data_IF_633699515177
#
_entry.id   IF_633699515177
#
_cell.length_a   1.000
_cell.length_b   1.000
_cell.length_c   1.000
_cell.angle_alpha   90.00
_cell.angle_beta   90.00
_cell.angle_gamma   90.00
#
_symmetry.space_group_name_H-M   'P 1'
#
loop_
_entity.id
_entity.type
_entity.pdbx_description
1 polymer ?
#
# COMPACT_ATOMS: atom_id res chain seq x y z
N UNK A 1 10.90 -7.71 4.63
CA UNK A 1 12.35 -8.10 3.80
C UNK A 1 12.07 -6.60 2.31
N UNK A 2 11.51 -6.74 1.53
CA UNK A 2 11.27 -6.04 0.48
C UNK A 2 11.26 -4.95 0.38
N UNK A 3 10.22 -4.28 1.10
CA UNK A 3 9.72 -2.90 1.89
C UNK A 3 11.38 -2.68 2.13
N UNK A 4 12.07 -2.83 3.50
CA UNK A 4 13.32 -2.33 3.89
C UNK A 4 14.45 -2.37 2.44
N UNK A 5 14.79 -3.75 2.03
CA UNK A 5 15.58 -2.85 1.03
C UNK A 5 15.02 -1.80 0.25
N UNK A 6 13.94 -1.42 -0.36
CA UNK A 6 14.00 -0.18 -0.98
C UNK A 6 13.64 1.49 0.05
N UNK A 7 13.86 0.73 0.86
CA UNK A 7 13.99 2.45 2.25
C UNK A 7 15.30 2.32 2.46
N UNK A 8 16.71 1.63 1.76
CA UNK A 8 18.20 1.99 2.48
C UNK A 8 18.73 3.38 1.64
N UNK A 9 17.92 3.62 1.26
CA UNK A 9 18.62 5.62 0.50
C UNK A 9 17.47 6.49 1.18
N UNK A 10 16.37 5.66 1.45
CA UNK A 10 14.90 6.88 1.61
C UNK A 10 15.37 7.34 2.92
N UNK A 11 15.55 8.46 3.05
CA UNK A 11 16.14 9.55 4.59
C UNK A 11 14.35 10.24 4.89
N UNK A 12 13.82 10.06 5.63
CA UNK A 12 12.49 10.53 5.80
C UNK A 12 12.00 11.86 6.14
N UNK A 13 13.54 12.70 6.38
CA UNK A 13 13.49 13.59 6.68
C UNK A 13 13.85 14.67 5.27
N UNK A 14 14.04 14.30 4.36
CA UNK A 14 14.27 14.97 3.54
C UNK A 14 13.42 14.28 1.92
N UNK A 15 13.14 13.24 1.74
CA UNK A 15 12.81 12.26 0.84
C UNK A 15 10.86 12.31 1.28
N UNK A 16 10.99 11.88 2.48
CA UNK A 16 9.48 11.89 2.36
C UNK A 16 8.30 12.96 2.06
N UNK A 17 7.02 12.61 1.47
CA UNK A 17 6.25 12.98 0.95
C UNK A 17 5.10 13.42 1.69
N UNK A 18 4.76 14.29 2.12
CA UNK A 18 3.39 14.24 2.67
C UNK A 18 2.06 13.73 1.98
N UNK A 19 1.12 12.66 2.66
CA UNK A 19 0.16 12.56 2.18
C UNK A 19 -0.53 12.96 1.73
N UNK A 20 -0.72 14.55 1.76
CA UNK A 20 -1.63 15.01 1.02
C UNK A 20 -0.92 15.47 -0.51
N UNK A 21 0.55 15.55 -0.56
CA UNK A 21 0.88 15.50 -1.96
C UNK A 21 1.26 14.70 -3.03
N UNK A 22 0.63 13.38 -2.29
CA UNK A 22 0.50 12.04 -2.92
C UNK A 22 -0.33 12.30 -3.96
N UNK A 23 -0.01 11.11 -5.21
CA UNK A 23 -1.22 10.99 -5.97
C UNK A 23 -2.45 10.33 -5.48
N UNK A 24 -3.56 10.35 -5.83
CA UNK A 24 -4.52 10.01 -5.15
C UNK A 24 -4.82 8.32 -5.25
N UNK A 25 -4.28 7.86 -6.32
CA UNK A 25 -3.93 6.67 -6.52
C UNK A 25 -3.29 6.01 -4.89
N UNK A 26 -2.22 6.55 -4.71
CA UNK A 26 -0.95 6.01 -3.27
C UNK A 26 -1.93 6.39 -2.08
N UNK A 27 -2.65 7.38 -1.97
CA UNK A 27 -3.45 7.75 -1.06
C UNK A 27 -4.41 6.57 -0.54
N UNK A 28 -5.13 6.40 -1.32
CA UNK A 28 -6.00 5.35 -1.78
C UNK A 28 -5.71 4.13 -0.98
N UNK A 29 -4.33 3.40 -1.21
CA UNK A 29 -3.54 2.58 -0.56
C UNK A 29 -3.24 3.01 0.92
N UNK A 30 -3.16 3.39 1.40
CA UNK A 30 -2.74 4.24 2.40
C UNK A 30 -3.97 3.94 3.26
N UNK A 31 -5.28 4.57 2.98
CA UNK A 31 -6.42 4.49 3.21
C UNK A 31 -7.27 3.65 3.58
N UNK A 32 -6.97 2.79 2.57
CA UNK A 32 -7.61 1.09 2.52
C UNK A 32 -6.89 0.95 4.03
N UNK A 33 -5.69 0.68 4.27
CA UNK A 33 -4.46 0.30 5.20
C UNK A 33 -5.12 0.52 6.47
N UNK A 34 -5.41 1.88 6.79
CA UNK A 34 -6.09 2.87 7.93
C UNK A 34 -7.17 1.97 8.21
N UNK A 35 -7.88 2.07 7.28
CA UNK A 35 -9.79 1.58 7.33
C UNK A 35 -9.35 -0.06 8.44
N UNK A 36 -8.62 -0.63 7.71
CA UNK A 36 -8.44 -1.95 8.11
C UNK A 36 -7.20 -1.74 9.67
N UNK A 37 -6.26 -1.07 9.75
CA UNK A 37 -5.56 -0.50 11.05
C UNK A 37 -6.77 -0.48 12.02
N UNK A 38 -7.93 0.53 11.99
CA UNK A 38 -8.73 0.18 12.93
C UNK A 38 -9.77 -0.68 13.41
N UNK A 39 -9.66 -1.65 12.71
CA UNK A 39 -10.32 -3.25 13.10
C UNK A 39 -9.29 -3.79 13.38
N UNK A 40 -7.79 -3.95 13.18
CA UNK A 40 -6.74 -4.91 14.20
C UNK A 40 -6.47 -4.00 15.47
N UNK A 41 -6.84 -2.87 15.67
CA UNK A 41 -6.36 -1.65 16.71
C UNK A 41 -7.61 -2.52 17.90
N UNK A 42 -8.60 -2.09 17.72
CA UNK A 42 -9.86 -2.69 17.85
C UNK A 42 -9.77 -4.18 18.76
N UNK A 43 -9.45 -5.28 17.71
CA UNK A 43 -9.07 -6.04 18.14
C UNK A 43 -7.96 -6.31 19.22
N UNK A 44 -6.87 -6.03 18.93
CA UNK A 44 -6.09 -5.74 20.49
C UNK A 44 -6.75 -5.19 21.37
N UNK A 45 -7.70 -4.52 21.54
CA UNK A 45 -8.34 -4.22 22.65
C UNK A 45 -9.23 -5.50 22.98
N UNK A 46 -10.01 -6.42 22.75
CA UNK A 46 -10.83 -7.33 22.43
C UNK A 46 -10.27 -8.38 22.61
N UNK A 47 -8.73 -8.61 22.79
CA UNK A 47 -8.02 -9.62 22.83
C UNK A 47 -7.97 -10.68 22.01
N UNK A 48 -8.51 -9.93 20.47
CA UNK A 48 -8.42 -11.33 19.72
C UNK A 48 -7.33 -11.44 18.35
N UNK A 49 -6.52 -11.92 19.32
CA UNK A 49 -5.40 -11.72 18.38
C UNK A 49 -5.54 -12.95 16.82
N UNK A 50 -6.28 -13.58 17.08
CA UNK A 50 -6.60 -13.89 15.78
C UNK A 50 -7.42 -13.44 15.04
N UNK A 51 -8.15 -12.67 15.24
CA UNK A 51 -8.83 -11.56 14.46
C UNK A 51 -7.71 -11.20 13.62
N UNK A 52 -7.36 -9.94 14.73
CA UNK A 52 -5.38 -9.48 13.89
C UNK A 52 -5.05 -9.52 12.99
N UNK A 53 -4.67 -11.27 12.76
CA UNK A 53 -3.63 -11.89 11.88
C UNK A 53 -4.76 -12.18 10.81
N UNK A 54 -5.91 -12.51 11.16
CA UNK A 54 -7.12 -12.70 9.89
C UNK A 54 -7.50 -11.39 8.97
N UNK A 55 -6.80 -9.92 9.52
CA UNK A 55 -7.26 -9.37 9.22
C UNK A 55 -6.22 -8.84 7.82
N UNK A 56 -5.05 -8.85 8.98
CA UNK A 56 -3.57 -8.73 8.37
C UNK A 56 -3.36 -9.30 7.16
N UNK A 57 -3.59 -10.55 7.19
CA UNK A 57 -3.11 -11.61 6.17
C UNK A 57 -3.45 -11.11 5.01
N UNK A 58 -4.86 -11.14 4.65
CA UNK A 58 -4.79 -10.81 3.37
C UNK A 58 -4.55 -9.79 2.53
N UNK A 59 -4.44 -8.31 3.64
CA UNK A 59 -3.98 -7.19 3.31
C UNK A 59 -2.41 -7.41 2.72
N UNK A 60 -1.28 -7.95 3.74
CA UNK A 60 -0.39 -8.03 3.03
C UNK A 60 -0.12 -9.43 2.04
N UNK A 61 -0.70 -10.37 1.47
CA UNK A 61 -0.47 -11.07 0.42
C UNK A 61 -1.20 -10.05 -0.83
N UNK A 62 -2.64 -9.97 -0.87
CA UNK A 62 -3.25 -9.51 -2.06
C UNK A 62 -2.92 -8.48 -2.28
N UNK A 63 -3.01 -7.46 -1.32
CA UNK A 63 -3.23 -5.55 -1.87
C UNK A 63 -2.06 -4.99 -1.62
N UNK A 64 -1.20 -5.59 -0.72
CA UNK A 64 0.39 -5.56 -0.63
C UNK A 64 1.29 -6.27 -1.54
N UNK A 65 1.22 -7.33 -1.38
CA UNK A 65 2.67 -8.54 -1.97
C UNK A 65 2.45 -8.56 -3.37
N UNK A 66 1.07 -8.75 -3.81
CA UNK A 66 0.26 -8.91 -4.84
C UNK A 66 -0.08 -8.18 -5.68
N UNK A 67 -0.40 -6.92 -5.41
CA UNK A 67 -0.33 -5.42 -6.35
C UNK A 67 0.30 -4.32 -5.95
N UNK A 68 -0.07 -3.79 -4.68
CA UNK A 68 1.23 -2.96 -5.01
C UNK A 68 2.68 -2.49 -5.16
N UNK A 69 2.99 -3.80 -3.98
CA UNK A 69 4.84 -3.71 -4.37
C UNK A 69 5.03 -4.19 -6.08
N UNK A 70 4.15 -4.91 -6.04
CA UNK A 70 4.88 -5.78 -7.78
C UNK A 70 4.63 -4.59 -8.57
N UNK A 71 3.69 -3.75 -8.85
CA UNK A 71 3.76 -2.49 -9.70
C UNK A 71 4.82 -1.44 -9.13
N UNK A 72 4.75 -1.25 -8.27
CA UNK A 72 5.93 -0.62 -7.30
C UNK A 72 7.53 -0.50 -7.91
N UNK A 73 7.76 -2.32 -8.41
CA UNK A 73 9.14 -2.94 -9.13
C UNK A 73 9.71 -1.91 -9.86
N UNK A 74 8.48 -1.93 -10.67
CA UNK A 74 9.54 -0.64 -12.57
C UNK A 74 9.47 0.52 -11.79
N UNK A 75 8.63 1.06 -11.09
CA UNK A 75 8.97 2.34 -10.53
C UNK A 75 10.28 2.73 -9.89
N UNK A 76 10.48 1.72 -8.84
CA UNK A 76 11.27 1.79 -7.67
C UNK A 76 13.25 1.03 -8.85
N UNK A 77 12.97 0.32 -9.64
CA UNK A 77 13.81 -0.02 -10.33
C UNK A 77 14.39 0.65 -11.50
N UNK A 78 13.45 1.30 -12.41
CA UNK A 78 13.70 2.18 -13.41
C UNK A 78 13.89 4.01 -13.26
N UNK A 79 13.50 4.05 -12.58
CA UNK A 79 13.41 5.79 -12.16
C UNK A 79 14.10 6.29 -11.14
N UNK A 80 14.86 7.36 -11.83
CA UNK A 80 15.82 8.46 -11.12
C UNK A 80 15.48 8.07 -9.55
N UNK A 81 16.51 8.51 -8.49
CA UNK A 81 16.89 8.57 -7.47
C UNK A 81 15.73 9.27 -6.77
N UNK A 82 15.93 10.42 -7.38
CA UNK A 82 14.64 11.98 -7.26
C UNK A 82 13.56 12.06 -7.92
N UNK A 83 12.81 10.69 -8.52
CA UNK A 83 11.79 10.38 -9.71
C UNK A 83 10.60 10.91 -7.88
N UNK A 84 9.49 11.97 -8.49
CA UNK A 84 8.32 12.44 -7.81
C UNK A 84 7.55 10.71 -7.30
N UNK A 85 7.54 9.97 -8.18
CA UNK A 85 6.58 9.12 -8.24
C UNK A 85 7.33 7.89 -7.00
N UNK A 86 8.44 7.94 -7.51
CA UNK A 86 9.95 6.86 -6.43
C UNK A 86 9.52 7.48 -5.46
N UNK A 87 9.72 8.63 -4.74
CA UNK A 87 9.56 9.53 -2.88
C UNK A 87 7.92 8.99 -2.86
N UNK A 88 6.89 9.24 -3.41
CA UNK A 88 6.04 8.71 -3.21
C UNK A 88 5.81 7.63 -3.03
N UNK A 89 6.32 6.57 -3.64
CA UNK A 89 6.25 4.86 -3.14
C UNK A 89 6.97 4.49 -2.01
N UNK A 90 7.79 5.17 -2.32
CA UNK A 90 8.47 5.13 -0.66
C UNK A 90 8.31 5.56 0.34
N UNK A 91 7.82 6.69 0.07
CA UNK A 91 6.64 7.14 1.69
C UNK A 91 5.10 6.87 1.56
N UNK A 92 5.30 5.71 1.17
CA UNK A 92 3.74 5.25 1.53
C UNK A 92 4.29 3.76 1.93
N UNK A 93 5.75 3.30 1.51
CA UNK A 93 6.31 1.84 2.21
C UNK A 93 6.85 2.16 2.71
N UNK A 94 7.46 3.22 3.71
CA UNK A 94 7.81 3.52 4.93
C UNK A 94 6.65 3.80 5.74
N UNK A 95 5.73 4.15 5.59
CA UNK A 95 4.12 4.43 6.88
C UNK A 95 3.84 3.03 6.96
N UNK A 96 3.48 2.29 5.74
CA UNK A 96 2.97 0.76 5.89
C UNK A 96 3.46 0.26 6.65
N UNK A 97 5.19 0.28 6.28
CA UNK A 97 6.26 -0.84 7.21
C UNK A 97 5.92 -0.06 8.46
N UNK A 98 6.43 0.68 9.23
CA UNK A 98 6.49 1.53 10.15
C UNK A 98 5.25 1.09 11.18
N UNK A 99 3.82 1.17 10.46
CA UNK A 99 2.86 0.49 11.14
C UNK A 99 2.41 -1.02 11.18
N UNK A 100 3.45 -1.79 10.41
CA UNK A 100 3.42 -2.96 10.53
C UNK A 100 4.46 -3.36 11.71
N UNK A 101 5.28 -2.88 11.37
CA UNK A 101 6.26 -3.47 12.88
C UNK A 101 5.53 -2.97 14.10
N UNK A 102 5.05 -1.74 14.20
CA UNK A 102 4.16 -1.60 15.54
C UNK A 102 3.37 -2.67 16.42
N UNK A 103 2.50 -3.00 15.08
CA UNK A 103 1.49 -3.67 15.02
C UNK A 103 1.73 -5.24 15.29
N UNK A 104 2.87 -5.81 14.49
CA UNK A 104 3.10 -7.05 14.45
C UNK A 104 4.05 -7.52 15.99
N UNK A 105 4.84 -6.51 16.33
CA UNK A 105 5.73 -6.22 17.68
C UNK A 105 4.79 -7.10 18.95
N UNK A 106 3.54 -7.40 19.47
CA UNK A 106 3.07 -8.09 20.03
C UNK A 106 3.06 -9.61 19.64
N UNK A 107 3.06 -9.81 18.52
CA UNK A 107 3.05 -11.41 18.11
C UNK A 107 4.44 -11.86 17.13
N UNK A 108 5.35 -11.08 16.99
CA UNK A 108 6.69 -11.78 16.51
C UNK A 108 7.88 -10.27 17.00
N UNK A 109 7.97 -10.53 18.03
CA UNK A 109 8.69 -9.09 18.50
C UNK A 109 9.96 -9.38 18.80
N UNK A 110 10.85 -10.82 18.49
CA UNK A 110 12.27 -10.64 17.67
C UNK A 110 12.22 -10.05 16.12
N UNK A 111 11.74 -10.60 15.06
CA UNK A 111 11.17 -10.00 14.15
C UNK A 111 10.97 -8.73 13.36
N UNK A 112 10.13 -8.37 14.38
CA UNK A 112 9.98 -6.71 14.57
C UNK A 112 11.27 -5.82 14.24
N UNK A 113 11.34 -6.22 15.91
CA UNK A 113 13.38 -5.55 16.13
C UNK A 113 14.30 -5.89 15.22
N UNK A 114 14.68 -7.13 14.53
CA UNK A 114 15.48 -7.37 13.62
C UNK A 114 15.20 -6.54 12.52
N UNK A 115 14.15 -6.26 12.28
CA UNK A 115 13.33 -5.85 10.93
C UNK A 115 14.00 -4.01 11.05
N UNK A 116 13.26 -3.48 12.02
CA UNK A 116 13.29 -2.52 12.43
C UNK A 116 14.77 -2.03 12.81
N UNK A 117 15.55 -3.02 13.31
CA UNK A 117 17.06 -2.44 13.86
C UNK A 117 17.98 -2.14 12.25
N UNK A 118 17.57 -2.64 10.68
CA UNK A 118 17.71 -2.44 9.60
C UNK A 118 17.53 -0.99 9.09
N UNK A 119 16.61 -0.05 9.56
CA UNK A 119 16.20 0.96 9.38
C UNK A 119 17.10 1.70 9.07
N UNK A 120 17.91 2.57 8.47
CA UNK A 120 18.88 3.63 8.39
C UNK A 120 18.60 4.75 9.28
N UNK A 121 17.37 5.10 9.32
CA UNK A 121 16.96 6.62 10.11
C UNK A 121 15.60 6.52 11.07
N UNK A 122 15.86 4.92 11.65
CA UNK A 122 15.02 4.90 12.73
C UNK A 122 14.60 6.02 13.77
N UNK A 123 13.50 6.65 14.33
CA UNK A 123 13.73 7.71 15.47
C UNK A 123 13.74 7.18 16.90
N UNK A 124 14.09 5.97 17.18
CA UNK A 124 13.93 5.19 18.36
C UNK A 124 14.84 4.26 18.22
N UNK A 125 15.43 3.90 19.53
CA UNK A 125 16.24 2.89 19.34
C UNK A 125 16.05 1.43 18.81
N UNK A 126 14.62 0.96 19.32
CA UNK A 126 14.21 -0.34 19.23
C UNK A 126 12.58 -0.03 18.83
N UNK A 127 12.29 -1.01 18.34
CA UNK A 127 10.60 -0.74 17.97
C UNK A 127 9.60 -1.36 19.61
N UNK A 128 9.87 -1.59 20.35
CA UNK A 128 9.75 -1.79 21.87
C UNK A 128 9.65 -0.15 22.17
N UNK A 129 9.95 0.78 21.52
CA UNK A 129 10.18 2.05 22.14
C UNK A 129 9.30 2.96 21.62
N UNK A 130 8.41 2.38 19.97
CA UNK A 130 7.57 3.32 19.36
C UNK A 130 6.02 3.29 19.61
N UNK A 131 5.32 4.49 19.56
CA UNK A 131 3.60 4.07 20.42
C UNK A 131 3.13 3.25 19.17
N UNK A 132 2.61 2.77 19.56
CA UNK A 132 1.40 1.78 18.59
C UNK A 132 -0.33 3.21 18.53
N UNK A 133 -0.58 3.72 17.54
CA UNK A 133 -1.20 4.78 17.45
C UNK A 133 -2.54 4.16 18.11
N UNK A 134 -3.66 5.43 18.72
CA UNK A 134 -4.40 4.49 19.60
C UNK A 134 -5.37 4.87 18.37
N UNK A 135 -6.47 4.17 18.69
CA UNK A 135 -7.74 3.71 17.27
C UNK A 135 -8.46 5.32 17.11
N UNK A 136 -8.64 6.28 18.29
CA UNK A 136 -9.22 7.40 18.11
C UNK A 136 -8.38 7.94 16.99
N UNK A 137 -7.00 8.39 17.34
CA UNK A 137 -5.61 9.08 16.23
C UNK A 137 -6.05 8.59 14.59
N UNK A 138 -6.11 7.10 14.35
CA UNK A 138 -6.39 6.66 13.20
C UNK A 138 -7.53 6.90 12.28
N UNK A 139 -8.99 7.28 13.34
CA UNK A 139 -10.41 7.34 13.27
C UNK A 139 -10.17 8.79 12.61
N UNK A 140 -9.50 9.67 13.38
CA UNK A 140 -9.32 10.76 12.93
C UNK A 140 -8.47 11.10 11.43
N UNK A 141 -7.46 10.40 11.91
CA UNK A 141 -6.63 10.83 10.24
C UNK A 141 -7.32 10.35 9.10
N UNK A 142 -8.13 8.98 9.20
CA UNK A 142 -9.64 8.50 8.19
C UNK A 142 -10.19 9.68 7.45
N UNK A 143 -10.60 10.35 8.76
CA UNK A 143 -12.23 11.15 8.69
C UNK A 143 -11.39 12.59 7.99
N UNK A 144 -10.38 12.80 8.67
CA UNK A 144 -10.21 14.10 7.90
C UNK A 144 -9.17 14.24 6.55
N UNK A 145 -8.46 13.21 6.04
CA UNK A 145 -8.52 12.91 4.95
C UNK A 145 -9.80 12.61 3.75
N UNK A 146 -10.56 12.57 4.45
CA UNK A 146 -12.06 12.17 3.86
C UNK A 146 -13.38 12.53 3.27
N UNK A 147 -12.72 14.16 2.63
CA UNK A 147 -13.51 14.99 2.18
C UNK A 147 -14.13 14.47 0.50
N UNK A 148 -13.40 13.90 0.03
CA UNK A 148 -13.54 13.21 -1.31
C UNK A 148 -13.84 11.68 -1.17
N UNK A 149 -13.39 10.55 0.18
CA UNK A 149 -13.27 9.38 -0.11
C UNK A 149 -13.88 8.15 -0.51
N UNK A 150 -15.46 8.58 -0.61
CA UNK A 150 -16.31 7.86 -0.91
C UNK A 150 -16.45 7.51 -2.24
N UNK A 151 -16.41 8.93 -3.19
CA UNK A 151 -16.11 8.92 -4.78
C UNK A 151 -14.71 8.13 -5.58
N UNK A 152 -13.86 8.75 -4.18
CA UNK A 152 -12.28 8.13 -4.49
C UNK A 152 -12.53 6.40 -4.34
N UNK A 153 -12.91 5.91 -2.89
CA UNK A 153 -12.93 4.54 -2.97
C UNK A 153 -13.81 3.79 -4.24
N UNK A 154 -14.92 4.08 -4.54
CA UNK A 154 -15.55 4.08 -5.45
C UNK A 154 -14.80 3.23 -6.83
N UNK A 155 -13.84 4.73 -7.20
CA UNK A 155 -13.23 4.68 -8.72
C UNK A 155 -12.37 3.63 -8.25
N UNK A 156 -11.50 3.75 -6.98
CA UNK A 156 -10.84 2.37 -6.73
C UNK A 156 -11.38 0.99 -6.84
N UNK A 157 -12.54 0.89 -6.10
CA UNK A 157 -12.76 -0.42 -6.41
C UNK A 157 -13.50 -0.86 -7.61
N UNK A 158 -14.30 0.01 -8.88
CA UNK A 158 -13.59 0.01 -9.97
C UNK A 158 -12.98 -0.08 -11.04
N UNK A 159 -11.47 0.29 -11.14
CA UNK A 159 -10.00 0.01 -10.93
C UNK A 159 -9.96 -1.30 -10.32
N UNK A 160 -10.36 -1.93 -9.31
CA UNK A 160 -10.15 -3.34 -9.18
C UNK A 160 -10.74 -4.31 -9.87
N UNK A 161 -11.95 -4.01 -10.40
CA UNK A 161 -13.15 -4.50 -10.80
C UNK A 161 -12.45 -4.89 -12.24
N UNK A 162 -11.67 -3.55 -12.53
CA UNK A 162 -11.19 -3.57 -14.23
C UNK A 162 -9.93 -4.47 -14.29
N UNK A 163 -9.28 -4.33 -12.91
CA UNK A 163 -8.18 -5.07 -13.17
C UNK A 163 -8.05 -6.63 -13.05
N UNK A 164 -9.18 -7.18 -11.94
CA UNK A 164 -9.57 -8.51 -12.29
C UNK A 164 -9.94 -9.38 -13.59
N UNK A 165 -11.04 -8.31 -14.23
CA UNK A 165 -11.05 -8.89 -15.67
C UNK A 165 -9.83 -8.79 -16.28
N UNK A 166 -9.34 -7.89 -16.41
CA UNK A 166 -7.90 -7.76 -17.61
C UNK A 166 -7.25 -8.81 -17.06
N UNK A 167 -6.83 -9.02 -15.77
CA UNK A 167 -6.02 -10.12 -15.05
C UNK A 167 -6.66 -11.75 -15.75
N UNK A 168 -7.92 -11.91 -15.56
CA UNK A 168 -8.00 -13.29 -15.78
C UNK A 168 -8.23 -13.63 -17.54
N UNK A 169 -8.64 -12.56 -18.49
CA UNK A 169 -8.04 -12.14 -19.32
C UNK A 169 -6.80 -12.53 -19.99
N UNK A 170 -5.80 -11.97 -19.54
CA UNK A 170 -4.24 -12.42 -19.75
C UNK A 170 -3.95 -13.57 -19.33
N UNK A 171 -4.37 -14.04 -17.93
CA UNK A 171 -4.80 -15.79 -17.49
C UNK A 171 -4.64 -16.60 -18.65
N UNK A 172 -6.20 -16.00 -19.74
CA UNK A 172 -6.58 -16.96 -20.27
C UNK A 172 -5.75 -17.03 -21.80
N UNK A 173 -5.08 -15.63 -21.62
CA UNK A 173 -4.02 -15.97 -23.03
C UNK A 173 -2.58 -16.54 -23.09
N UNK A 174 -2.30 -16.68 -21.42
CA UNK A 174 -0.88 -17.68 -21.11
C UNK A 174 -1.48 -19.27 -20.91
N UNK A 175 -2.42 -19.38 -20.94
CA UNK A 175 -3.02 -21.06 -20.76
C UNK A 175 -2.93 -21.32 -22.37
N UNK A 176 -3.10 -20.29 -23.24
CA UNK A 176 -3.64 -20.73 -24.46
C UNK A 176 -1.95 -20.13 -25.11
N UNK A 177 -1.04 -19.83 -24.66
CA UNK A 177 0.54 -19.66 -25.62
C UNK A 177 0.36 -18.55 -26.26
N UNK A 178 -0.72 -17.60 -25.91
CA UNK A 178 -0.67 -16.58 -27.13
C UNK A 178 0.66 -15.35 -26.20
N UNK A 179 0.83 -15.12 -24.92
CA UNK A 179 1.68 -14.62 -24.56
C UNK A 179 2.44 -15.17 -22.97
N UNK A 180 3.83 -14.92 -22.66
CA UNK A 180 4.39 -15.31 -21.81
C UNK A 180 4.38 -14.29 -20.66
N UNK A 181 4.78 -13.12 -20.60
CA UNK A 181 4.75 -11.57 -19.73
C UNK A 181 3.69 -11.05 -20.19
N UNK A 182 3.17 -10.57 -18.90
CA UNK A 182 2.02 -9.35 -19.26
C UNK A 182 2.80 -8.28 -19.58
N UNK A 183 4.10 -7.61 -19.51
CA UNK A 183 4.93 -6.67 -20.31
C UNK A 183 4.84 -6.87 -21.54
N UNK A 184 5.07 -7.69 -22.32
CA UNK A 184 4.42 -7.90 -23.48
C UNK A 184 3.26 -7.15 -24.22
N UNK A 185 2.58 -7.26 -23.41
CA UNK A 185 0.59 -6.91 -23.71
C UNK A 185 0.68 -5.56 -24.28
N UNK A 186 -0.48 -4.84 -25.57
CA UNK A 186 -0.78 -3.86 -25.52
C UNK A 186 -2.58 -4.26 -25.08
N UNK A 187 -2.34 -3.40 -23.89
CA UNK A 187 -4.56 -3.55 -23.98
C UNK A 187 -5.32 -2.50 -24.66
N UNK A 188 -5.77 -2.81 -25.36
CA UNK A 188 -6.85 -2.11 -26.30
C UNK A 188 -8.25 -2.26 -25.04
N UNK A 189 -9.04 -1.04 -24.46
CA UNK A 189 -9.96 -1.39 -23.63
C UNK A 189 -10.93 -0.06 -23.99
N UNK A 190 -12.01 -0.96 -24.27
CA UNK A 190 -13.63 -0.35 -24.50
C UNK A 190 -14.25 -0.22 -23.41
N UNK A 191 -14.43 1.04 -22.45
CA UNK A 191 -15.15 1.28 -21.28
C UNK A 191 -16.16 2.20 -20.91
N UNK A 192 -17.12 1.45 -20.13
CA UNK A 192 -18.56 2.45 -19.64
C UNK A 192 -17.89 3.84 -18.91
N UNK A 193 -18.48 4.73 -19.45
CA UNK A 193 -17.64 6.18 -19.12
C UNK A 193 -18.06 6.38 -17.59
N UNK A 194 -18.55 5.31 -16.29
CA UNK A 194 -18.18 5.51 -14.97
C UNK A 194 -16.58 4.63 -14.76
N UNK A 195 -16.36 3.73 -15.45
CA UNK A 195 -14.98 3.43 -15.58
C UNK A 195 -13.64 4.46 -15.60
N UNK A 196 -13.76 5.58 -16.59
CA UNK A 196 -13.12 6.25 -17.70
C UNK A 196 -13.07 7.14 -16.17
N UNK A 197 -14.28 8.01 -15.85
CA UNK A 197 -14.05 8.62 -14.73
C UNK A 197 -13.59 8.64 -13.50
N UNK A 198 -13.67 7.58 -13.33
CA UNK A 198 -13.08 6.46 -12.03
C UNK A 198 -11.17 6.61 -12.23
N UNK A 199 -10.71 6.43 -13.66
CA UNK A 199 -9.59 6.12 -13.96
C UNK A 199 -8.74 7.42 -14.08
N UNK A 200 -9.82 8.44 -14.51
CA UNK A 200 -8.90 9.69 -14.24
C UNK A 200 -9.10 10.11 -13.07
N UNK A 201 -9.93 10.52 -12.51
CA UNK A 201 -10.17 10.45 -10.59
C UNK A 201 -9.03 10.20 -9.98
N UNK A 202 -8.15 8.81 -10.37
CA UNK A 202 -6.76 8.08 -9.94
C UNK A 202 -6.07 8.53 -10.10
N UNK A 203 -5.76 9.37 -11.50
CA UNK A 203 -5.20 9.88 -11.94
C UNK A 203 -4.17 8.92 -12.87
N UNK A 204 -4.43 7.60 -12.99
CA UNK A 204 -4.09 6.45 -13.65
C UNK A 204 -3.55 6.94 -15.16
N UNK A 205 -2.43 7.06 -15.53
CA UNK A 205 -2.47 7.78 -17.48
C UNK A 205 -2.54 6.82 -17.99
N UNK A 206 -2.88 6.76 -19.33
CA UNK A 206 -3.05 5.86 -20.83
C UNK A 206 -1.36 5.50 -20.82
#
# INVERSE_FOLDING_TARGET
RFMLGNLNQFNPQKHYIDFEKRETFHQMIMLEFQELLSQILQSYEEYNFEKVISLLYPFITNKLSAFYLDFAKDILYIEKENNKERRIIQSNIYDILMYLLKILTPIIPHTATEAYQTLPFKQKLDIYLENIPNTEQIKEIVIQNNKNFHETKEAFSLFYNLRESILKKLEEARQNKIINKSAQVYLILTLPKKYIKALELLKIKE
#
